data_IF_977012742083
#
_entry.id   IF_977012742083
#
_cell.length_a   1.000
_cell.length_b   1.000
_cell.length_c   1.000
_cell.angle_alpha   90.00
_cell.angle_beta   90.00
_cell.angle_gamma   90.00
#
_symmetry.space_group_name_H-M   'P 1'
#
loop_
_entity.id
_entity.type
_entity.pdbx_description
1 polymer ?
2 branched ?
3 branched ?
4 non-polymer ?
5 non-polymer ?
6 non-polymer ?
7 non-polymer ?
8 water ?
#
# COMPACT_ATOMS: atom_id res chain seq x y z
N UNK A 1 -18.24 -13.24 -17.98
CA UNK A 1 -17.01 -12.66 -17.28
C UNK A 1 -15.76 -13.51 -17.52
N UNK A 2 -14.73 -12.86 -18.05
CA UNK A 2 -13.47 -13.54 -18.36
C UNK A 2 -12.46 -13.01 -17.33
N UNK A 3 -11.37 -13.74 -17.09
CA UNK A 3 -10.30 -13.22 -16.25
C UNK A 3 -9.77 -11.96 -16.94
N UNK A 4 -9.43 -10.95 -16.18
CA UNK A 4 -8.83 -9.77 -16.80
C UNK A 4 -7.38 -10.03 -17.18
N UNK A 5 -6.88 -9.40 -18.27
CA UNK A 5 -5.49 -9.55 -18.69
C UNK A 5 -4.84 -8.19 -18.75
N UNK A 6 -3.59 -8.10 -18.35
CA UNK A 6 -2.94 -6.82 -18.34
C UNK A 6 -2.43 -6.45 -19.76
N UNK A 7 -3.30 -5.95 -20.62
CA UNK A 7 -2.89 -5.77 -22.06
C UNK A 7 -2.53 -4.35 -22.38
N UNK A 8 -2.72 -3.40 -21.45
CA UNK A 8 -2.41 -2.00 -21.76
C UNK A 8 -1.13 -1.51 -21.07
N UNK A 9 -0.57 -0.37 -21.54
CA UNK A 9 0.51 0.30 -20.81
C UNK A 9 -0.07 1.40 -19.92
N UNK A 10 0.78 2.09 -19.17
CA UNK A 10 0.39 3.20 -18.30
C UNK A 10 0.08 4.41 -19.17
N UNK A 11 -0.92 5.22 -18.81
CA UNK A 11 -1.12 6.49 -19.49
C UNK A 11 0.09 7.39 -19.14
N UNK A 12 0.33 8.40 -19.95
CA UNK A 12 1.36 9.41 -19.66
C UNK A 12 0.93 10.16 -18.43
N UNK A 13 1.83 10.28 -17.44
CA UNK A 13 1.44 10.93 -16.21
C UNK A 13 2.04 12.36 -16.26
N UNK A 14 1.21 13.36 -16.42
CA UNK A 14 1.70 14.72 -16.45
C UNK A 14 1.33 15.52 -15.21
N UNK A 15 0.38 14.98 -14.41
CA UNK A 15 0.01 15.52 -13.08
C UNK A 15 -0.96 14.48 -12.41
N UNK A 16 -1.49 14.85 -11.25
CA UNK A 16 -2.35 13.99 -10.48
C UNK A 16 -3.59 14.78 -10.18
N UNK A 17 -4.75 14.16 -10.41
CA UNK A 17 -6.03 14.80 -10.08
C UNK A 17 -6.64 14.10 -8.84
N UNK A 18 -7.46 14.86 -8.10
CA UNK A 18 -8.16 14.26 -6.93
C UNK A 18 -9.12 13.13 -7.43
N UNK A 19 -9.13 11.96 -6.77
CA UNK A 19 -9.96 10.79 -7.10
C UNK A 19 -10.95 10.51 -5.99
N UNK A 20 -10.43 10.43 -4.76
CA UNK A 20 -11.32 10.22 -3.61
C UNK A 20 -10.75 10.69 -2.29
N UNK A 21 -11.63 10.97 -1.32
CA UNK A 21 -11.16 11.49 -0.03
C UNK A 21 -12.32 11.25 0.90
N UNK A 22 -12.08 10.63 2.05
CA UNK A 22 -13.26 10.33 2.89
C UNK A 22 -13.46 11.21 4.13
N UNK A 23 -12.45 11.97 4.56
CA UNK A 23 -12.64 12.88 5.68
C UNK A 23 -13.09 12.11 6.92
N UNK A 24 -12.55 10.89 7.15
CA UNK A 24 -13.22 10.02 8.11
C UNK A 24 -13.04 10.57 9.51
N UNK A 25 -11.87 11.18 9.82
CA UNK A 25 -11.65 11.61 11.27
C UNK A 25 -12.54 12.82 11.58
N UNK A 26 -12.63 13.77 10.64
CA UNK A 26 -13.56 14.91 10.77
C UNK A 26 -14.94 14.44 11.03
N UNK A 27 -15.41 13.55 10.17
CA UNK A 27 -16.83 13.18 10.27
C UNK A 27 -17.05 12.30 11.50
N UNK A 28 -16.07 11.40 11.77
CA UNK A 28 -16.20 10.49 12.90
C UNK A 28 -16.11 11.16 14.28
N UNK A 29 -15.73 12.45 14.32
CA UNK A 29 -15.85 13.27 15.59
C UNK A 29 -17.26 13.21 16.20
N UNK A 30 -18.29 13.09 15.35
CA UNK A 30 -19.63 13.00 15.86
C UNK A 30 -20.53 12.00 15.06
N UNK A 31 -20.00 10.87 14.59
CA UNK A 31 -20.81 9.86 13.92
C UNK A 31 -20.08 8.54 14.08
N UNK A 32 -20.73 7.43 13.70
CA UNK A 32 -20.29 6.12 14.10
C UNK A 32 -19.27 5.56 13.13
N UNK A 33 -18.09 6.16 13.16
CA UNK A 33 -17.06 5.83 12.21
C UNK A 33 -16.07 4.85 12.91
N UNK A 34 -15.69 3.77 12.24
CA UNK A 34 -14.79 2.79 12.83
C UNK A 34 -13.35 3.32 12.89
N UNK A 35 -12.59 2.96 13.95
CA UNK A 35 -11.16 3.25 13.97
C UNK A 35 -10.50 2.31 12.94
N UNK A 36 -9.65 2.87 12.06
CA UNK A 36 -8.92 2.05 11.09
C UNK A 36 -7.43 2.35 11.11
N UNK A 37 -6.69 1.55 10.37
CA UNK A 37 -5.40 2.04 9.78
C UNK A 37 -5.13 1.08 8.61
N UNK A 38 -4.02 1.29 7.91
CA UNK A 38 -3.58 0.44 6.81
C UNK A 38 -4.64 0.39 5.72
N UNK A 39 -5.03 1.56 5.21
CA UNK A 39 -6.10 1.58 4.21
C UNK A 39 -5.51 1.34 2.80
N UNK A 40 -6.42 1.08 1.85
CA UNK A 40 -6.06 1.05 0.43
C UNK A 40 -7.33 1.15 -0.41
N UNK A 41 -7.17 1.07 -1.73
CA UNK A 41 -8.29 1.22 -2.66
C UNK A 41 -8.14 0.02 -3.61
N UNK A 42 -9.26 -0.53 -4.06
CA UNK A 42 -9.21 -1.60 -5.05
C UNK A 42 -10.52 -1.60 -5.85
N UNK A 43 -10.45 -1.92 -7.15
CA UNK A 43 -11.59 -1.83 -8.04
C UNK A 43 -12.07 -3.22 -8.41
N UNK A 44 -13.37 -3.33 -8.53
CA UNK A 44 -14.00 -4.47 -9.19
C UNK A 44 -14.33 -4.02 -10.58
N UNK A 45 -14.93 -4.93 -11.42
CA UNK A 45 -15.25 -4.40 -12.75
C UNK A 45 -16.33 -3.33 -12.74
N UNK A 46 -17.15 -3.21 -11.71
CA UNK A 46 -18.22 -2.24 -11.79
C UNK A 46 -18.19 -1.19 -10.66
N UNK A 47 -17.15 -1.16 -9.84
CA UNK A 47 -17.11 -0.30 -8.66
C UNK A 47 -15.68 -0.25 -8.11
N UNK A 48 -15.22 0.90 -7.65
CA UNK A 48 -13.99 0.95 -6.86
C UNK A 48 -14.34 1.30 -5.39
N UNK A 49 -13.63 0.66 -4.44
CA UNK A 49 -13.99 0.77 -2.99
C UNK A 49 -12.73 1.08 -2.16
N UNK A 50 -12.97 1.68 -0.99
CA UNK A 50 -11.93 1.87 0.03
C UNK A 50 -11.94 0.60 0.91
N UNK A 51 -10.74 0.25 1.38
CA UNK A 51 -10.42 -0.92 2.17
C UNK A 51 -9.58 -0.38 3.35
N UNK A 52 -9.62 -1.07 4.49
CA UNK A 52 -8.68 -0.80 5.60
C UNK A 52 -8.82 -1.87 6.62
N UNK A 53 -7.91 -1.87 7.57
CA UNK A 53 -8.04 -2.66 8.78
C UNK A 53 -8.75 -1.92 9.91
N UNK A 54 -9.97 -2.37 10.18
CA UNK A 54 -10.71 -1.92 11.30
C UNK A 54 -10.01 -2.32 12.57
N UNK A 55 -10.28 -1.57 13.62
CA UNK A 55 -9.82 -1.95 14.98
C UNK A 55 -11.00 -2.42 15.85
N UNK A 56 -12.19 -2.52 15.23
CA UNK A 56 -13.29 -3.12 15.95
C UNK A 56 -13.83 -2.23 17.10
N UNK A 57 -13.95 -0.91 16.86
CA UNK A 57 -14.50 0.09 17.80
C UNK A 57 -14.67 1.34 16.97
N UNK A 58 -15.55 2.25 17.38
CA UNK A 58 -15.66 3.55 16.72
C UNK A 58 -14.63 4.45 17.36
N UNK A 59 -14.41 5.61 16.76
CA UNK A 59 -13.35 6.45 17.24
C UNK A 59 -13.74 7.20 18.56
N UNK A 60 -15.00 7.66 18.67
CA UNK A 60 -15.57 8.23 19.90
C UNK A 60 -15.81 7.18 20.96
N UNK A 61 -15.79 5.90 20.57
CA UNK A 61 -16.04 4.85 21.54
C UNK A 61 -14.88 4.75 22.52
N UNK A 62 -15.19 4.36 23.74
CA UNK A 62 -14.17 4.16 24.76
C UNK A 62 -13.12 3.09 24.38
N UNK A 63 -13.51 2.12 23.52
CA UNK A 63 -12.56 1.01 23.09
C UNK A 63 -11.56 1.52 22.09
N UNK A 64 -11.64 2.81 21.70
CA UNK A 64 -10.60 3.34 20.78
C UNK A 64 -9.30 3.53 21.55
N UNK A 65 -9.41 3.51 22.87
CA UNK A 65 -8.22 3.62 23.72
C UNK A 65 -7.32 2.41 23.51
N UNK A 66 -6.11 2.60 23.05
CA UNK A 66 -5.18 1.49 22.87
C UNK A 66 -4.97 1.12 21.38
N UNK A 67 -5.65 1.83 20.49
CA UNK A 67 -5.65 1.48 19.06
C UNK A 67 -4.37 1.85 18.33
N UNK A 68 -3.37 2.43 19.02
CA UNK A 68 -2.02 2.50 18.40
C UNK A 68 -1.50 1.02 18.08
N UNK A 69 -1.97 0.02 18.80
CA UNK A 69 -1.40 -1.35 18.62
C UNK A 69 -1.80 -1.91 17.27
N UNK A 70 -0.88 -2.67 16.68
CA UNK A 70 -1.09 -3.16 15.33
C UNK A 70 -1.97 -4.39 15.21
N UNK A 71 -1.96 -5.26 16.22
CA UNK A 71 -2.44 -6.63 16.02
C UNK A 71 -3.29 -7.05 17.21
N UNK A 72 -4.58 -7.15 17.02
CA UNK A 72 -5.48 -7.70 18.05
C UNK A 72 -6.49 -8.62 17.37
N UNK A 73 -7.30 -9.28 18.20
CA UNK A 73 -8.36 -10.15 17.76
C UNK A 73 -9.56 -9.35 17.26
N UNK A 74 -9.49 -8.01 17.33
CA UNK A 74 -10.66 -7.18 17.03
C UNK A 74 -10.52 -6.55 15.69
N UNK A 75 -9.45 -6.90 14.93
CA UNK A 75 -9.25 -6.31 13.64
C UNK A 75 -9.88 -7.12 12.50
N UNK A 76 -10.22 -6.47 11.38
CA UNK A 76 -10.75 -7.14 10.16
C UNK A 76 -10.51 -6.22 8.95
N UNK A 77 -10.27 -6.84 7.79
CA UNK A 77 -10.30 -6.11 6.52
C UNK A 77 -11.75 -5.73 6.26
N UNK A 78 -12.03 -4.45 6.07
CA UNK A 78 -13.36 -3.95 5.72
C UNK A 78 -13.26 -3.19 4.42
N UNK A 79 -14.37 -3.14 3.69
CA UNK A 79 -14.41 -2.27 2.56
C UNK A 79 -15.67 -1.47 2.60
N UNK A 80 -15.68 -0.34 1.88
CA UNK A 80 -16.83 0.54 1.92
C UNK A 80 -16.87 1.44 0.68
N UNK A 81 -17.99 2.12 0.41
CA UNK A 81 -18.03 2.90 -0.85
C UNK A 81 -17.02 4.04 -0.92
N UNK A 82 -16.46 4.22 -2.14
CA UNK A 82 -15.46 5.25 -2.45
C UNK A 82 -15.82 6.59 -1.82
N UNK A 83 -14.91 7.11 -1.01
CA UNK A 83 -15.00 8.45 -0.44
C UNK A 83 -16.05 8.61 0.67
N UNK A 84 -16.87 7.59 0.95
CA UNK A 84 -17.61 7.53 2.22
C UNK A 84 -16.59 7.21 3.34
N UNK A 85 -16.93 7.48 4.61
CA UNK A 85 -16.07 7.02 5.74
C UNK A 85 -16.42 5.54 6.10
N UNK A 86 -15.49 4.80 6.74
CA UNK A 86 -15.77 3.45 7.17
C UNK A 86 -16.66 3.48 8.39
N UNK A 87 -17.98 3.37 8.19
CA UNK A 87 -18.86 3.43 9.36
C UNK A 87 -19.26 2.01 9.76
N UNK A 88 -19.80 1.92 10.95
CA UNK A 88 -20.29 0.70 11.50
C UNK A 88 -21.25 0.11 10.44
N UNK A 89 -22.26 1.02 9.89
CA UNK A 89 -23.48 0.67 9.22
C UNK A 89 -23.24 0.46 7.70
N UNK A 90 -22.10 0.91 7.12
CA UNK A 90 -21.88 0.80 5.66
C UNK A 90 -20.63 -0.02 5.35
N UNK A 91 -19.94 -0.52 6.36
CA UNK A 91 -18.67 -1.19 6.10
C UNK A 91 -18.89 -2.69 5.92
N UNK A 92 -18.27 -3.32 4.93
CA UNK A 92 -18.50 -4.77 4.69
C UNK A 92 -17.26 -5.47 5.11
N UNK A 93 -17.36 -6.53 5.93
CA UNK A 93 -16.19 -7.30 6.34
C UNK A 93 -15.80 -8.32 5.28
N UNK A 94 -14.56 -8.23 4.80
CA UNK A 94 -13.97 -9.11 3.82
C UNK A 94 -13.41 -10.37 4.50
N UNK A 95 -12.67 -10.20 5.61
CA UNK A 95 -12.15 -11.37 6.39
C UNK A 95 -11.56 -10.81 7.70
N UNK A 96 -11.14 -11.68 8.62
CA UNK A 96 -10.71 -11.29 9.99
C UNK A 96 -9.20 -11.36 10.08
N UNK A 97 -8.55 -10.31 10.61
CA UNK A 97 -7.10 -10.37 10.81
C UNK A 97 -6.52 -8.98 10.78
N UNK A 98 -5.18 -8.89 10.77
CA UNK A 98 -4.48 -7.63 11.07
C UNK A 98 -3.40 -7.41 10.06
N UNK A 99 -3.47 -8.15 8.95
CA UNK A 99 -2.65 -7.87 7.78
C UNK A 99 -3.41 -8.43 6.55
N UNK A 100 -3.44 -7.71 5.42
CA UNK A 100 -4.32 -8.11 4.31
C UNK A 100 -3.83 -7.71 2.93
N UNK A 101 -4.48 -8.31 1.96
CA UNK A 101 -4.43 -7.81 0.60
C UNK A 101 -5.75 -8.26 -0.07
N UNK A 102 -6.05 -7.74 -1.28
CA UNK A 102 -7.33 -8.04 -1.95
C UNK A 102 -7.21 -7.59 -3.41
N UNK A 103 -7.74 -8.39 -4.34
CA UNK A 103 -7.79 -7.95 -5.73
C UNK A 103 -8.88 -8.74 -6.46
N UNK A 104 -9.37 -8.15 -7.54
CA UNK A 104 -10.43 -8.80 -8.36
C UNK A 104 -9.73 -9.34 -9.60
N UNK A 105 -10.08 -10.56 -10.01
CA UNK A 105 -9.38 -11.17 -11.17
C UNK A 105 -10.16 -10.99 -12.48
N UNK A 106 -11.24 -10.20 -12.44
CA UNK A 106 -12.15 -10.03 -13.65
C UNK A 106 -13.44 -10.83 -13.41
N UNK A 107 -13.32 -11.96 -12.73
CA UNK A 107 -14.54 -12.80 -12.48
C UNK A 107 -15.03 -12.56 -11.06
N UNK A 108 -14.13 -12.65 -10.07
CA UNK A 108 -14.54 -12.35 -8.69
C UNK A 108 -13.34 -11.88 -7.85
N UNK A 109 -13.57 -11.62 -6.55
CA UNK A 109 -12.52 -10.99 -5.70
C UNK A 109 -11.82 -12.05 -4.82
N UNK A 110 -10.51 -11.93 -4.73
CA UNK A 110 -9.74 -12.71 -3.71
C UNK A 110 -9.36 -11.77 -2.57
N UNK A 111 -9.57 -12.17 -1.30
CA UNK A 111 -9.16 -11.36 -0.13
C UNK A 111 -8.41 -12.24 0.81
N UNK A 112 -7.32 -11.73 1.37
CA UNK A 112 -6.43 -12.55 2.23
C UNK A 112 -6.26 -11.76 3.53
N UNK A 113 -6.55 -12.41 4.68
CA UNK A 113 -6.30 -11.83 5.98
C UNK A 113 -5.45 -12.81 6.75
N UNK A 114 -4.47 -12.25 7.46
CA UNK A 114 -3.61 -13.00 8.36
C UNK A 114 -4.04 -12.67 9.80
N UNK A 115 -4.24 -13.68 10.65
CA UNK A 115 -4.45 -13.42 12.06
C UNK A 115 -3.57 -14.35 12.88
N UNK A 116 -3.57 -14.18 14.19
CA UNK A 116 -2.97 -15.10 15.13
C UNK A 116 -2.01 -14.37 16.06
N UNK A 117 -1.39 -15.10 16.98
CA UNK A 117 -0.30 -14.51 17.82
C UNK A 117 0.98 -14.43 16.97
N UNK A 118 1.97 -13.66 17.42
CA UNK A 118 3.20 -13.46 16.62
C UNK A 118 3.91 -14.72 16.20
N UNK A 119 3.83 -15.75 17.05
CA UNK A 119 4.59 -16.97 16.72
C UNK A 119 3.73 -18.03 16.09
N UNK A 120 2.49 -17.69 15.72
CA UNK A 120 1.58 -18.74 15.25
C UNK A 120 0.47 -18.19 14.30
N UNK A 121 0.81 -17.22 13.46
CA UNK A 121 -0.11 -16.54 12.57
C UNK A 121 -0.45 -17.45 11.37
N UNK A 122 -1.62 -17.23 10.75
CA UNK A 122 -1.93 -17.96 9.51
C UNK A 122 -2.72 -17.00 8.60
N UNK A 123 -2.57 -17.20 7.31
CA UNK A 123 -3.26 -16.54 6.25
C UNK A 123 -4.51 -17.41 5.85
N UNK A 124 -5.65 -16.78 5.68
CA UNK A 124 -6.82 -17.42 5.06
C UNK A 124 -7.13 -16.66 3.77
N UNK A 125 -7.21 -17.43 2.68
CA UNK A 125 -7.40 -16.88 1.35
C UNK A 125 -8.85 -17.16 1.01
N UNK A 126 -9.59 -16.08 0.86
CA UNK A 126 -11.00 -16.07 0.47
C UNK A 126 -11.11 -15.79 -1.03
N UNK A 127 -12.04 -16.45 -1.67
CA UNK A 127 -12.26 -16.23 -3.11
C UNK A 127 -13.77 -16.26 -3.36
N UNK A 128 -14.31 -15.30 -4.08
CA UNK A 128 -15.78 -15.24 -4.15
C UNK A 128 -16.48 -15.28 -2.78
N UNK A 129 -15.87 -14.59 -1.79
CA UNK A 129 -16.43 -14.41 -0.44
C UNK A 129 -16.61 -15.72 0.31
N UNK A 130 -15.80 -16.71 -0.05
CA UNK A 130 -15.68 -17.93 0.78
C UNK A 130 -14.21 -18.29 1.05
N UNK A 131 -13.92 -18.89 2.23
CA UNK A 131 -12.51 -19.27 2.48
C UNK A 131 -12.17 -20.48 1.62
N UNK A 132 -11.00 -20.46 0.96
CA UNK A 132 -10.60 -21.55 0.05
C UNK A 132 -9.28 -22.21 0.52
N UNK A 133 -8.27 -21.44 0.87
CA UNK A 133 -6.95 -22.00 1.12
C UNK A 133 -6.46 -21.38 2.42
N UNK A 134 -5.69 -22.12 3.19
CA UNK A 134 -5.04 -21.49 4.38
C UNK A 134 -3.56 -21.75 4.33
N UNK A 135 -2.77 -20.83 4.87
CA UNK A 135 -1.32 -21.01 4.89
C UNK A 135 -0.80 -20.68 6.33
N UNK A 136 -0.11 -21.64 6.94
CA UNK A 136 0.47 -21.43 8.28
C UNK A 136 1.78 -20.69 8.20
N UNK A 137 2.08 -19.97 9.27
CA UNK A 137 3.35 -19.26 9.45
C UNK A 137 4.50 -20.23 9.14
N UNK A 138 5.55 -19.74 8.46
CA UNK A 138 6.71 -20.58 8.17
C UNK A 138 7.93 -20.13 8.99
N UNK A 139 7.94 -18.92 9.54
CA UNK A 139 9.11 -18.54 10.31
C UNK A 139 8.72 -18.13 11.72
N UNK A 140 7.42 -18.27 12.08
CA UNK A 140 6.95 -18.03 13.44
C UNK A 140 7.28 -16.64 13.94
N UNK A 141 7.24 -15.67 13.02
CA UNK A 141 7.51 -14.32 13.39
C UNK A 141 6.66 -13.31 12.59
N UNK A 142 5.38 -13.20 12.95
CA UNK A 142 4.44 -12.16 12.40
C UNK A 142 4.37 -12.27 10.84
N UNK A 143 3.87 -13.42 10.36
CA UNK A 143 3.48 -13.59 8.94
C UNK A 143 2.67 -12.34 8.50
N UNK A 144 3.04 -11.71 7.38
CA UNK A 144 2.44 -10.43 7.02
C UNK A 144 2.54 -10.25 5.48
N UNK A 145 1.72 -9.35 4.94
CA UNK A 145 1.52 -9.23 3.49
C UNK A 145 1.40 -7.78 3.15
N UNK A 146 0.80 -7.44 2.01
CA UNK A 146 1.07 -6.22 1.30
C UNK A 146 0.43 -4.98 1.95
N UNK A 147 -0.76 -5.14 2.52
CA UNK A 147 -1.58 -3.96 2.98
C UNK A 147 -2.00 -3.02 1.85
N UNK A 148 -2.01 -3.54 0.61
CA UNK A 148 -2.65 -2.81 -0.50
C UNK A 148 -3.05 -3.79 -1.57
N UNK A 149 -3.62 -3.37 -2.70
CA UNK A 149 -4.25 -4.44 -3.51
C UNK A 149 -3.22 -5.31 -4.20
N UNK A 150 -3.55 -6.57 -4.42
CA UNK A 150 -2.79 -7.41 -5.38
C UNK A 150 -3.22 -7.13 -6.79
N UNK A 151 -2.58 -7.82 -7.72
CA UNK A 151 -2.92 -7.70 -9.17
C UNK A 151 -3.03 -9.06 -9.83
N UNK A 152 -4.00 -9.23 -10.73
CA UNK A 152 -4.15 -10.49 -11.39
C UNK A 152 -3.90 -10.39 -12.89
N UNK A 153 -3.53 -11.51 -13.49
CA UNK A 153 -3.42 -11.56 -14.94
C UNK A 153 -3.84 -12.96 -15.41
N UNK A 154 -4.89 -13.01 -16.23
CA UNK A 154 -5.46 -14.27 -16.68
C UNK A 154 -5.74 -15.22 -15.50
N UNK A 155 -6.25 -14.71 -14.40
CA UNK A 155 -6.57 -15.58 -13.26
C UNK A 155 -5.48 -15.74 -12.26
N UNK A 156 -4.23 -15.43 -12.66
CA UNK A 156 -3.10 -15.59 -11.70
C UNK A 156 -2.85 -14.27 -10.96
N UNK A 157 -2.93 -14.34 -9.64
CA UNK A 157 -2.83 -13.16 -8.74
C UNK A 157 -1.66 -13.44 -7.79
N UNK A 158 -0.45 -12.93 -8.08
CA UNK A 158 0.65 -13.13 -7.17
C UNK A 158 0.50 -12.26 -5.95
N UNK A 159 0.99 -12.76 -4.84
CA UNK A 159 0.95 -12.03 -3.60
C UNK A 159 2.31 -12.16 -2.86
N UNK A 160 2.80 -11.05 -2.28
CA UNK A 160 4.10 -11.08 -1.57
C UNK A 160 3.80 -11.16 -0.10
N UNK A 161 4.35 -12.18 0.58
CA UNK A 161 4.29 -12.34 2.03
C UNK A 161 5.73 -12.30 2.63
N UNK A 162 5.84 -11.96 3.91
CA UNK A 162 7.12 -11.98 4.62
C UNK A 162 6.87 -12.56 5.97
N UNK A 163 7.76 -13.43 6.44
CA UNK A 163 7.62 -13.97 7.82
C UNK A 163 9.04 -13.96 8.37
N UNK A 164 9.22 -13.40 9.58
CA UNK A 164 10.57 -13.34 10.17
C UNK A 164 10.82 -11.96 10.69
N UNK A 165 12.09 -11.69 10.95
CA UNK A 165 12.49 -10.47 11.66
C UNK A 165 12.17 -9.22 10.82
N UNK A 166 11.80 -8.14 11.51
CA UNK A 166 11.70 -6.80 10.94
C UNK A 166 13.05 -6.06 10.89
N UNK A 167 14.09 -6.69 11.44
CA UNK A 167 15.35 -5.94 11.70
C UNK A 167 16.59 -6.81 11.43
N UNK A 168 16.48 -7.65 10.41
CA UNK A 168 17.37 -8.73 10.13
C UNK A 168 16.85 -9.44 8.87
N UNK A 169 17.61 -10.41 8.33
CA UNK A 169 17.05 -11.26 7.24
C UNK A 169 15.70 -11.95 7.60
N UNK A 170 14.77 -12.02 6.65
CA UNK A 170 13.49 -12.63 6.90
C UNK A 170 13.16 -13.55 5.69
N UNK A 171 12.08 -14.29 5.77
CA UNK A 171 11.77 -15.22 4.69
C UNK A 171 10.54 -14.75 3.94
N UNK A 172 10.80 -14.13 2.80
CA UNK A 172 9.80 -13.58 1.91
C UNK A 172 9.50 -14.63 0.85
N UNK A 173 8.19 -14.81 0.59
CA UNK A 173 7.71 -15.71 -0.47
C UNK A 173 6.72 -15.00 -1.43
N UNK A 174 6.73 -15.40 -2.70
CA UNK A 174 5.77 -14.94 -3.69
C UNK A 174 4.83 -16.15 -3.96
N UNK A 175 3.56 -16.04 -3.58
CA UNK A 175 2.57 -17.05 -3.87
C UNK A 175 1.79 -16.68 -5.11
N UNK A 176 1.54 -17.66 -5.98
CA UNK A 176 0.81 -17.34 -7.18
C UNK A 176 -0.55 -18.06 -7.00
N UNK A 177 -1.63 -17.28 -6.89
CA UNK A 177 -2.95 -17.87 -6.60
C UNK A 177 -3.79 -17.85 -7.88
N UNK A 178 -4.74 -18.76 -7.93
CA UNK A 178 -5.75 -18.75 -9.04
C UNK A 178 -7.00 -19.39 -8.45
N UNK A 179 -8.09 -18.63 -8.45
CA UNK A 179 -9.33 -19.02 -7.80
C UNK A 179 -9.11 -19.35 -6.33
N UNK A 180 -8.18 -18.63 -5.71
CA UNK A 180 -7.92 -18.86 -4.30
C UNK A 180 -7.03 -20.05 -4.03
N UNK A 181 -6.61 -20.76 -5.07
CA UNK A 181 -5.76 -21.99 -4.81
C UNK A 181 -4.30 -21.66 -5.15
N UNK A 182 -3.35 -22.32 -4.48
CA UNK A 182 -1.94 -22.09 -4.75
C UNK A 182 -1.49 -22.86 -5.97
N UNK A 183 -1.11 -22.14 -7.03
CA UNK A 183 -0.52 -22.73 -8.22
C UNK A 183 0.93 -23.02 -7.93
N UNK A 184 1.62 -22.08 -7.25
CA UNK A 184 3.08 -22.19 -7.08
C UNK A 184 3.48 -21.18 -5.98
N UNK A 185 4.60 -21.41 -5.30
CA UNK A 185 5.20 -20.31 -4.57
C UNK A 185 6.72 -20.33 -4.77
N UNK A 186 7.37 -19.17 -4.62
CA UNK A 186 8.85 -19.13 -4.72
C UNK A 186 9.44 -18.28 -3.59
N UNK A 187 10.64 -18.62 -3.13
CA UNK A 187 11.28 -17.71 -2.15
C UNK A 187 11.78 -16.50 -2.91
N UNK A 188 11.91 -15.36 -2.21
CA UNK A 188 12.38 -14.12 -2.78
C UNK A 188 13.71 -14.35 -3.51
N UNK A 189 13.85 -13.77 -4.69
CA UNK A 189 15.12 -13.82 -5.45
C UNK A 189 15.57 -12.41 -5.79
N UNK A 190 16.73 -12.28 -6.46
CA UNK A 190 17.28 -10.95 -6.89
C UNK A 190 18.03 -10.31 -5.73
N UNK A 191 18.16 -8.98 -5.74
CA UNK A 191 19.11 -8.33 -4.82
C UNK A 191 18.44 -7.65 -3.67
N UNK A 192 17.08 -7.58 -3.62
CA UNK A 192 16.43 -6.94 -2.47
C UNK A 192 16.82 -7.74 -1.21
N UNK A 193 17.18 -7.08 -0.08
CA UNK A 193 17.73 -7.82 1.07
C UNK A 193 16.67 -7.98 2.16
N UNK A 194 15.57 -7.24 2.04
CA UNK A 194 14.47 -7.31 3.04
C UNK A 194 13.24 -6.75 2.33
N UNK A 195 12.08 -7.39 2.53
CA UNK A 195 10.84 -6.96 1.81
C UNK A 195 9.68 -6.90 2.79
N UNK A 196 8.94 -5.77 2.74
CA UNK A 196 7.65 -5.67 3.42
C UNK A 196 6.68 -4.83 2.66
N UNK A 197 5.39 -5.10 2.87
CA UNK A 197 4.32 -4.22 2.35
C UNK A 197 4.47 -3.78 0.90
N UNK A 198 4.50 -4.71 -0.05
CA UNK A 198 4.68 -4.37 -1.46
C UNK A 198 3.44 -3.66 -2.01
N UNK A 199 3.66 -2.62 -2.78
CA UNK A 199 2.60 -1.88 -3.44
C UNK A 199 2.69 -2.20 -4.92
N UNK A 200 1.65 -2.86 -5.47
CA UNK A 200 1.77 -3.44 -6.83
C UNK A 200 0.85 -2.76 -7.87
N UNK A 201 1.28 -2.82 -9.13
CA UNK A 201 0.49 -2.47 -10.32
C UNK A 201 0.95 -3.36 -11.49
N UNK A 202 0.10 -3.43 -12.51
CA UNK A 202 0.23 -4.36 -13.63
C UNK A 202 0.11 -3.55 -14.90
N UNK A 203 0.99 -3.84 -15.85
CA UNK A 203 0.82 -3.27 -17.22
C UNK A 203 1.56 -4.21 -18.16
N UNK A 204 1.03 -4.33 -19.37
CA UNK A 204 1.61 -5.22 -20.42
C UNK A 204 2.09 -6.54 -19.81
N UNK A 205 1.20 -7.31 -19.16
CA UNK A 205 1.54 -8.68 -18.72
C UNK A 205 2.73 -8.75 -17.75
N UNK A 206 3.00 -7.66 -17.04
CA UNK A 206 4.03 -7.73 -16.01
C UNK A 206 3.52 -6.99 -14.75
N UNK A 207 3.86 -7.49 -13.55
CA UNK A 207 3.41 -6.86 -12.30
C UNK A 207 4.68 -6.29 -11.60
N UNK A 208 4.63 -5.01 -11.26
CA UNK A 208 5.76 -4.31 -10.56
C UNK A 208 5.28 -3.97 -9.17
N UNK A 209 6.07 -4.36 -8.17
CA UNK A 209 5.80 -3.99 -6.80
C UNK A 209 6.95 -3.13 -6.21
N UNK A 210 6.60 -2.07 -5.48
CA UNK A 210 7.53 -1.20 -4.72
C UNK A 210 7.26 -1.46 -3.26
N UNK A 211 8.30 -1.89 -2.54
CA UNK A 211 8.18 -2.44 -1.22
C UNK A 211 8.96 -1.60 -0.20
N UNK A 212 9.05 -2.09 1.04
CA UNK A 212 9.73 -1.42 2.13
C UNK A 212 10.83 -2.39 2.64
N UNK A 213 12.10 -1.96 2.52
CA UNK A 213 13.20 -2.66 3.20
C UNK A 213 13.22 -2.09 4.60
N UNK A 214 12.63 -2.81 5.55
CA UNK A 214 12.61 -2.25 6.90
C UNK A 214 14.03 -2.30 7.59
N UNK A 215 14.88 -3.20 7.15
CA UNK A 215 16.09 -3.53 7.92
C UNK A 215 17.17 -2.46 7.62
N UNK A 216 17.52 -2.26 6.36
CA UNK A 216 18.63 -1.36 6.06
C UNK A 216 18.37 -0.23 5.07
N UNK A 217 17.44 -0.41 4.11
CA UNK A 217 17.37 0.46 2.92
C UNK A 217 16.48 1.72 3.02
N UNK A 218 16.98 2.89 2.58
CA UNK A 218 16.10 4.04 2.48
C UNK A 218 15.74 4.29 1.04
N UNK A 219 16.40 3.55 0.14
CA UNK A 219 15.91 3.37 -1.25
C UNK A 219 14.84 2.19 -1.14
N UNK A 220 13.87 2.06 -2.06
CA UNK A 220 12.86 0.99 -1.86
C UNK A 220 13.19 -0.22 -2.72
N UNK A 221 13.10 -1.43 -2.15
CA UNK A 221 13.18 -2.59 -3.04
C UNK A 221 12.01 -2.67 -4.06
N UNK A 222 12.28 -3.30 -5.18
CA UNK A 222 11.31 -3.44 -6.23
C UNK A 222 11.30 -4.86 -6.63
N UNK A 223 10.10 -5.46 -6.72
CA UNK A 223 9.97 -6.82 -7.23
C UNK A 223 9.22 -6.76 -8.61
N UNK A 224 9.74 -7.42 -9.65
CA UNK A 224 9.04 -7.37 -10.92
C UNK A 224 8.61 -8.82 -11.17
N UNK A 225 7.32 -9.03 -11.47
CA UNK A 225 6.79 -10.42 -11.51
C UNK A 225 6.19 -10.70 -12.87
N UNK A 226 6.55 -11.85 -13.43
CA UNK A 226 5.92 -12.33 -14.68
C UNK A 226 4.80 -13.31 -14.28
N UNK A 227 3.52 -12.89 -14.40
CA UNK A 227 2.45 -13.76 -13.89
C UNK A 227 2.12 -14.90 -14.85
N UNK A 228 2.69 -14.94 -16.05
CA UNK A 228 2.44 -16.05 -17.00
C UNK A 228 3.48 -17.13 -16.69
N UNK A 229 4.78 -16.79 -16.78
CA UNK A 229 5.89 -17.71 -16.37
C UNK A 229 5.83 -18.02 -14.87
N UNK A 230 5.14 -17.18 -14.10
CA UNK A 230 5.23 -17.25 -12.62
C UNK A 230 6.65 -17.20 -12.05
N UNK A 231 7.40 -16.18 -12.46
CA UNK A 231 8.78 -15.94 -11.98
C UNK A 231 8.91 -14.44 -11.61
N UNK A 232 9.97 -14.10 -10.90
CA UNK A 232 10.21 -12.73 -10.50
C UNK A 232 11.70 -12.42 -10.33
N UNK A 233 12.09 -11.14 -10.32
CA UNK A 233 13.33 -10.74 -9.63
C UNK A 233 13.06 -9.55 -8.75
N UNK A 234 14.14 -9.03 -8.17
CA UNK A 234 14.06 -7.86 -7.29
C UNK A 234 15.37 -7.14 -7.40
N UNK A 235 15.31 -5.86 -7.06
CA UNK A 235 16.49 -4.99 -7.03
C UNK A 235 16.00 -3.83 -6.18
N UNK A 236 16.66 -2.67 -6.26
CA UNK A 236 16.20 -1.46 -5.58
C UNK A 236 15.97 -0.44 -6.64
N UNK A 237 15.18 0.60 -6.35
CA UNK A 237 15.19 1.78 -7.17
C UNK A 237 16.63 2.41 -7.12
N UNK A 238 17.31 2.52 -8.28
CA UNK A 238 18.68 3.09 -8.36
C UNK A 238 18.76 4.56 -7.89
N UNK A 239 17.66 5.30 -8.08
CA UNK A 239 17.67 6.72 -7.96
C UNK A 239 18.19 7.23 -6.61
N UNK A 240 19.02 8.31 -6.60
CA UNK A 240 19.38 8.97 -5.34
C UNK A 240 18.20 9.73 -4.69
N UNK A 241 17.03 9.77 -5.36
CA UNK A 241 15.83 10.38 -4.71
C UNK A 241 15.27 9.30 -3.76
N UNK A 242 15.63 9.35 -2.47
CA UNK A 242 15.31 8.26 -1.58
C UNK A 242 13.86 8.35 -1.10
N UNK A 243 13.14 7.22 -1.03
CA UNK A 243 11.64 7.36 -0.81
C UNK A 243 11.06 6.63 0.37
N UNK A 244 11.91 6.08 1.22
CA UNK A 244 11.41 5.48 2.45
C UNK A 244 11.36 6.60 3.49
N UNK A 245 10.94 6.26 4.71
CA UNK A 245 10.86 7.21 5.85
C UNK A 245 10.85 6.40 7.14
N UNK A 246 11.68 6.79 8.13
CA UNK A 246 12.70 7.88 8.09
C UNK A 246 13.84 7.56 7.10
N UNK A 247 14.70 8.53 6.77
CA UNK A 247 15.72 8.34 5.70
C UNK A 247 16.85 9.38 5.84
N UNK A 248 18.05 9.09 5.32
CA UNK A 248 19.00 10.24 5.32
C UNK A 248 18.66 11.27 4.22
N UNK A 249 19.40 12.37 4.18
CA UNK A 249 19.32 13.29 3.07
C UNK A 249 19.67 12.65 1.73
N UNK A 250 19.06 13.17 0.66
CA UNK A 250 19.28 12.59 -0.66
C UNK A 250 20.75 12.77 -1.08
N UNK A 251 21.41 11.72 -1.50
CA UNK A 251 22.69 11.88 -2.12
C UNK A 251 22.55 12.27 -3.57
N UNK A 252 23.52 11.99 -4.27
CA UNK A 252 23.77 12.35 -5.70
C UNK A 252 23.75 11.08 -6.49
N UNK A 253 24.09 10.00 -5.78
CA UNK A 253 24.09 8.69 -6.44
C UNK A 253 23.39 7.69 -5.58
N UNK A 254 22.56 6.83 -6.15
CA UNK A 254 21.85 5.87 -5.27
C UNK A 254 22.53 4.52 -5.37
N UNK A 255 21.75 3.43 -5.02
CA UNK A 255 22.23 2.08 -5.18
C UNK A 255 21.14 1.23 -5.81
N UNK A 256 21.53 0.46 -6.84
CA UNK A 256 20.64 -0.41 -7.64
C UNK A 256 20.44 -1.79 -6.98
N UNK A 257 21.47 -2.30 -6.29
CA UNK A 257 21.47 -3.68 -5.85
C UNK A 257 21.78 -3.92 -4.43
N UNK A 258 21.70 -2.84 -3.65
CA UNK A 258 21.87 -2.91 -2.20
C UNK A 258 21.07 -1.88 -1.50
N UNK A 259 20.85 -2.06 -0.19
CA UNK A 259 20.15 -1.02 0.56
C UNK A 259 20.99 0.23 0.62
N UNK A 260 20.39 1.41 0.42
CA UNK A 260 21.09 2.67 0.67
C UNK A 260 21.06 2.96 2.18
N UNK A 261 22.25 3.06 2.84
CA UNK A 261 22.32 3.06 4.33
C UNK A 261 22.03 4.41 4.95
N UNK A 262 21.98 4.45 6.27
CA UNK A 262 21.79 5.72 6.95
C UNK A 262 20.68 5.60 7.96
N UNK A 263 19.76 4.64 7.78
CA UNK A 263 18.65 4.44 8.77
C UNK A 263 18.40 2.96 8.82
N UNK A 264 18.29 2.45 10.04
CA UNK A 264 18.09 1.04 10.27
C UNK A 264 16.76 0.78 10.93
N UNK A 265 16.18 -0.37 10.61
CA UNK A 265 15.10 -0.91 11.41
C UNK A 265 13.90 0.01 11.41
N UNK A 266 13.49 0.56 10.29
CA UNK A 266 12.32 1.41 10.36
C UNK A 266 12.00 1.71 8.94
N UNK A 267 10.80 2.25 8.69
CA UNK A 267 10.44 2.58 7.30
C UNK A 267 8.93 2.86 7.26
N UNK A 268 8.37 2.91 6.06
CA UNK A 268 6.93 3.11 5.92
C UNK A 268 6.53 2.46 4.56
N UNK A 269 5.29 1.96 4.44
CA UNK A 269 4.82 1.42 3.13
C UNK A 269 4.74 2.56 2.13
N UNK A 270 5.21 2.37 0.90
CA UNK A 270 5.08 3.46 -0.09
C UNK A 270 4.98 2.80 -1.47
N UNK A 271 5.14 3.57 -2.56
CA UNK A 271 4.94 2.97 -3.91
C UNK A 271 5.67 3.75 -4.96
N UNK A 272 5.70 3.29 -6.20
CA UNK A 272 6.15 4.17 -7.28
C UNK A 272 5.52 3.65 -8.57
N UNK A 273 5.60 4.44 -9.63
CA UNK A 273 5.29 3.94 -10.97
C UNK A 273 6.55 4.04 -11.78
N UNK A 274 7.00 2.90 -12.26
CA UNK A 274 8.37 2.81 -12.88
C UNK A 274 8.15 2.53 -14.36
N UNK A 275 8.25 3.54 -15.21
CA UNK A 275 7.87 3.38 -16.61
C UNK A 275 8.78 4.28 -17.50
N UNK A 276 10.12 4.07 -17.46
CA UNK A 276 11.03 4.86 -18.29
C UNK A 276 10.96 6.29 -17.95
N UNK A 277 10.83 7.17 -18.94
CA UNK A 277 10.75 8.60 -18.62
C UNK A 277 9.48 8.93 -17.82
N UNK A 278 8.43 8.14 -18.03
CA UNK A 278 7.13 8.31 -17.33
C UNK A 278 7.14 7.74 -15.88
N UNK A 279 8.15 8.04 -15.09
CA UNK A 279 8.31 7.42 -13.79
C UNK A 279 8.03 8.46 -12.71
N UNK A 280 7.17 8.10 -11.76
CA UNK A 280 6.85 9.01 -10.69
C UNK A 280 7.04 8.30 -9.35
N UNK A 281 7.67 8.98 -8.38
CA UNK A 281 7.93 8.35 -7.08
C UNK A 281 7.13 9.05 -6.04
N UNK A 282 6.56 8.32 -5.06
CA UNK A 282 5.93 9.04 -3.95
C UNK A 282 6.88 9.03 -2.73
N UNK A 283 6.79 10.05 -1.90
CA UNK A 283 7.49 10.02 -0.60
C UNK A 283 6.89 11.07 0.36
N UNK A 284 7.19 10.86 1.65
CA UNK A 284 6.87 11.87 2.65
C UNK A 284 7.82 13.01 2.37
N UNK A 285 7.36 14.23 2.69
CA UNK A 285 8.23 15.35 2.58
C UNK A 285 9.32 15.34 3.69
N UNK A 286 8.96 15.08 4.95
CA UNK A 286 9.95 14.95 6.02
C UNK A 286 10.85 13.72 5.89
N UNK A 287 12.15 13.92 6.20
CA UNK A 287 13.08 12.77 6.24
C UNK A 287 12.97 12.06 7.56
N UNK A 288 12.29 12.69 8.51
CA UNK A 288 12.35 12.18 9.89
C UNK A 288 11.01 11.57 10.36
N UNK A 289 9.88 12.06 9.84
CA UNK A 289 8.60 11.59 10.31
C UNK A 289 7.64 11.50 9.12
N UNK A 290 6.48 10.88 9.38
CA UNK A 290 5.42 10.70 8.41
C UNK A 290 4.57 11.95 8.28
N UNK A 291 5.20 12.97 7.72
CA UNK A 291 4.57 14.26 7.49
C UNK A 291 4.79 14.65 6.05
N UNK A 292 3.77 15.26 5.48
CA UNK A 292 3.88 15.69 4.10
C UNK A 292 3.88 14.49 3.14
N UNK A 293 3.55 14.80 1.91
CA UNK A 293 3.63 13.78 0.87
C UNK A 293 3.75 14.51 -0.45
N UNK A 294 4.68 14.04 -1.27
CA UNK A 294 4.87 14.57 -2.62
C UNK A 294 5.00 13.48 -3.67
N UNK A 295 4.66 13.81 -4.91
CA UNK A 295 5.01 13.00 -6.05
C UNK A 295 6.11 13.72 -6.83
N UNK A 296 7.15 12.97 -7.23
CA UNK A 296 8.26 13.50 -8.07
C UNK A 296 8.42 12.67 -9.33
N UNK A 297 8.49 13.34 -10.45
CA UNK A 297 8.78 12.67 -11.71
C UNK A 297 10.32 12.57 -11.78
N UNK A 298 10.81 11.32 -11.80
CA UNK A 298 12.21 11.05 -11.77
C UNK A 298 12.41 10.08 -12.94
N UNK A 299 12.68 10.61 -14.13
CA UNK A 299 12.85 9.76 -15.31
C UNK A 299 13.85 8.62 -15.08
N UNK A 300 13.48 7.38 -15.44
CA UNK A 300 14.33 6.21 -15.26
C UNK A 300 14.86 5.94 -13.86
N UNK A 301 14.12 6.37 -12.83
CA UNK A 301 14.51 6.12 -11.40
C UNK A 301 14.98 4.68 -11.12
N UNK A 302 14.30 3.72 -11.74
CA UNK A 302 14.54 2.32 -11.48
C UNK A 302 15.98 1.92 -11.91
N UNK A 303 16.43 2.43 -13.06
CA UNK A 303 17.66 1.95 -13.69
C UNK A 303 18.82 2.97 -13.72
N UNK A 304 18.59 4.20 -13.28
CA UNK A 304 19.55 5.31 -13.39
C UNK A 304 19.94 5.83 -12.01
N UNK A 305 21.15 5.46 -11.58
CA UNK A 305 21.56 5.75 -10.19
C UNK A 305 21.96 7.20 -9.91
N UNK A 306 21.75 8.07 -10.89
CA UNK A 306 21.89 9.51 -10.69
C UNK A 306 20.62 10.34 -11.03
N UNK A 307 19.48 9.66 -11.32
CA UNK A 307 18.26 10.38 -11.75
C UNK A 307 17.75 11.31 -10.66
N UNK A 308 17.34 12.53 -11.03
CA UNK A 308 16.78 13.51 -10.10
C UNK A 308 15.44 14.06 -10.67
N UNK A 309 14.69 14.80 -9.87
CA UNK A 309 13.31 15.10 -10.31
C UNK A 309 13.25 16.06 -11.48
N UNK A 310 12.26 15.77 -12.44
CA UNK A 310 12.11 16.81 -13.46
C UNK A 310 10.81 17.55 -13.30
N UNK A 311 9.95 17.05 -12.41
CA UNK A 311 8.66 17.73 -12.14
C UNK A 311 8.20 17.30 -10.77
N UNK A 312 7.14 17.89 -10.25
CA UNK A 312 6.63 17.38 -8.96
C UNK A 312 5.24 17.88 -8.69
N UNK A 313 4.67 17.35 -7.56
CA UNK A 313 3.32 17.77 -7.14
C UNK A 313 3.20 17.46 -5.65
N UNK A 314 2.87 18.53 -4.97
CA UNK A 314 2.61 18.37 -3.54
C UNK A 314 1.24 17.72 -3.32
N UNK A 315 1.18 16.71 -2.49
CA UNK A 315 -0.09 16.06 -2.19
C UNK A 315 -0.55 16.48 -0.79
N UNK A 316 0.40 16.44 0.14
CA UNK A 316 0.11 16.85 1.56
C UNK A 316 1.27 17.73 2.03
N UNK A 317 0.94 18.86 2.66
CA UNK A 317 1.98 19.77 3.18
C UNK A 317 2.78 19.11 4.26
N UNK A 318 4.03 19.56 4.41
CA UNK A 318 4.89 19.04 5.48
C UNK A 318 4.40 19.37 6.89
N UNK A 319 3.47 20.28 7.01
CA UNK A 319 2.88 20.55 8.30
C UNK A 319 1.60 19.69 8.53
N UNK A 320 1.39 18.65 7.73
CA UNK A 320 0.23 17.74 7.92
C UNK A 320 0.70 16.30 7.96
N UNK A 321 0.01 15.47 8.74
CA UNK A 321 0.45 14.09 8.85
C UNK A 321 0.10 13.23 7.61
N UNK A 322 0.98 12.28 7.28
CA UNK A 322 0.71 11.31 6.20
C UNK A 322 0.75 9.92 6.84
N UNK A 323 1.29 8.93 6.14
CA UNK A 323 1.34 7.56 6.67
C UNK A 323 1.70 6.63 5.50
N UNK A 324 1.20 5.40 5.54
CA UNK A 324 1.33 4.43 4.42
C UNK A 324 0.79 5.01 3.08
N UNK A 325 1.34 4.60 1.95
CA UNK A 325 0.79 5.01 0.68
C UNK A 325 0.95 3.82 -0.24
N UNK A 326 0.12 3.72 -1.29
CA UNK A 326 0.05 2.48 -2.06
C UNK A 326 -0.58 2.74 -3.42
N UNK A 327 -0.39 1.78 -4.31
CA UNK A 327 -0.84 1.90 -5.70
C UNK A 327 -2.10 1.03 -5.94
N UNK A 328 -2.94 1.50 -6.87
CA UNK A 328 -4.03 0.68 -7.45
C UNK A 328 -4.35 1.29 -8.82
N UNK A 329 -5.00 0.53 -9.70
CA UNK A 329 -5.57 1.11 -10.94
C UNK A 329 -6.93 0.56 -11.22
N UNK A 330 -7.76 1.36 -11.88
CA UNK A 330 -9.04 0.85 -12.32
C UNK A 330 -8.85 -0.04 -13.58
N UNK A 331 -8.28 -1.36 -13.64
CA UNK A 331 -8.04 -2.25 -14.76
C UNK A 331 -9.29 -2.39 -15.59
N UNK A 332 -10.55 -1.83 -15.35
CA UNK A 332 -11.75 -2.08 -16.11
C UNK A 332 -12.26 -0.77 -16.71
N UNK A 333 -11.50 0.34 -16.56
CA UNK A 333 -11.84 1.62 -17.24
C UNK A 333 -11.76 1.41 -18.77
N UNK A 334 -12.46 2.22 -19.54
CA UNK A 334 -12.39 2.13 -21.00
C UNK A 334 -11.13 2.90 -21.48
N UNK A 335 -10.70 2.74 -22.71
CA UNK A 335 -9.62 3.62 -23.16
C UNK A 335 -8.36 2.81 -23.39
N UNK A 336 -7.29 3.47 -23.79
CA UNK A 336 -6.20 2.74 -24.42
C UNK A 336 -5.10 2.44 -23.45
N UNK A 337 -5.20 2.97 -22.22
CA UNK A 337 -4.10 2.85 -21.27
C UNK A 337 -4.64 2.76 -19.83
N UNK A 338 -3.86 2.18 -18.94
CA UNK A 338 -4.21 2.11 -17.52
C UNK A 338 -3.80 3.45 -16.85
N UNK A 339 -4.72 4.07 -16.12
CA UNK A 339 -4.45 5.35 -15.48
C UNK A 339 -3.89 5.02 -14.07
N UNK A 340 -2.61 5.32 -13.84
CA UNK A 340 -2.00 5.15 -12.52
C UNK A 340 -2.81 5.85 -11.39
N UNK A 341 -2.97 5.20 -10.24
CA UNK A 341 -3.61 5.87 -9.08
C UNK A 341 -2.85 5.53 -7.82
N UNK A 342 -3.12 6.27 -6.76
CA UNK A 342 -2.52 5.91 -5.48
C UNK A 342 -3.37 6.47 -4.37
N UNK A 343 -3.18 6.01 -3.14
CA UNK A 343 -3.78 6.64 -1.99
C UNK A 343 -2.62 7.01 -1.02
N UNK A 344 -2.91 7.94 -0.07
CA UNK A 344 -2.04 8.19 1.08
C UNK A 344 -2.95 8.06 2.33
N UNK A 345 -2.50 7.28 3.31
CA UNK A 345 -3.10 7.17 4.61
C UNK A 345 -2.72 8.42 5.39
N UNK A 346 -3.70 9.12 5.96
CA UNK A 346 -3.43 10.34 6.81
C UNK A 346 -3.66 9.98 8.27
N UNK A 347 -2.59 9.64 8.95
CA UNK A 347 -2.68 9.06 10.31
C UNK A 347 -2.88 10.16 11.32
N UNK A 348 -3.84 9.93 12.20
CA UNK A 348 -4.10 10.91 13.25
C UNK A 348 -4.03 10.19 14.53
N UNK A 349 -3.72 10.96 15.59
CA UNK A 349 -3.68 10.41 16.97
C UNK A 349 -2.28 9.93 17.29
N UNK A 350 -2.19 8.87 18.04
CA UNK A 350 -0.88 8.40 18.55
C UNK A 350 -0.05 7.75 17.45
N UNK A 351 1.30 7.83 17.54
CA UNK A 351 2.05 8.43 18.68
C UNK A 351 2.28 9.94 18.57
N UNK A 352 2.11 10.57 17.40
CA UNK A 352 2.48 11.95 17.28
C UNK A 352 1.53 12.87 18.02
N UNK A 353 0.27 12.48 18.09
CA UNK A 353 -0.71 13.36 18.73
C UNK A 353 -1.27 12.66 19.90
N UNK A 354 -0.54 12.75 21.03
CA UNK A 354 -0.83 11.90 22.17
C UNK A 354 -1.76 12.45 23.24
N UNK A 355 -2.34 13.61 22.95
CA UNK A 355 -3.43 14.05 23.82
C UNK A 355 -4.67 13.19 23.66
N UNK A 356 -4.77 12.44 22.55
CA UNK A 356 -5.88 11.43 22.44
C UNK A 356 -5.28 10.05 22.71
N UNK A 357 -6.14 9.10 23.09
CA UNK A 357 -5.74 7.77 23.43
C UNK A 357 -5.81 6.80 22.23
N UNK A 358 -6.27 7.30 21.07
CA UNK A 358 -6.44 6.49 19.89
C UNK A 358 -5.46 6.80 18.75
N UNK A 359 -5.46 5.90 17.76
CA UNK A 359 -4.80 6.14 16.47
C UNK A 359 -5.80 5.71 15.40
N UNK A 360 -5.97 6.56 14.40
CA UNK A 360 -6.83 6.26 13.25
C UNK A 360 -6.27 6.97 12.02
N UNK A 361 -7.04 7.03 10.93
CA UNK A 361 -6.54 7.69 9.74
C UNK A 361 -7.73 8.15 8.89
N UNK A 362 -7.50 9.03 7.91
CA UNK A 362 -8.52 9.09 6.82
C UNK A 362 -7.72 8.77 5.56
N UNK A 363 -8.32 9.00 4.39
CA UNK A 363 -7.71 8.54 3.15
C UNK A 363 -7.83 9.70 2.16
N UNK A 364 -6.76 9.96 1.38
CA UNK A 364 -6.91 10.79 0.15
C UNK A 364 -6.32 9.91 -0.98
N UNK A 365 -6.86 10.03 -2.19
CA UNK A 365 -6.43 9.20 -3.36
C UNK A 365 -6.51 10.07 -4.59
N UNK A 366 -5.51 9.95 -5.48
CA UNK A 366 -5.41 10.67 -6.73
C UNK A 366 -5.18 9.65 -7.87
N UNK A 367 -5.49 10.07 -9.10
CA UNK A 367 -5.10 9.31 -10.26
C UNK A 367 -4.40 10.28 -11.20
N UNK A 368 -3.72 9.74 -12.23
CA UNK A 368 -2.90 10.63 -13.06
C UNK A 368 -3.74 11.34 -14.10
N UNK A 369 -3.25 12.50 -14.57
CA UNK A 369 -3.85 13.20 -15.66
C UNK A 369 -2.79 13.36 -16.79
N UNK A 370 -3.25 13.34 -18.05
CA UNK A 370 -2.36 13.76 -19.17
C UNK A 370 -2.30 15.28 -19.31
N UNK A 371 -3.17 16.02 -18.63
CA UNK A 371 -3.01 17.49 -18.50
C UNK A 371 -1.98 17.83 -17.45
N UNK A 372 -1.51 19.08 -17.44
CA UNK A 372 -0.64 19.61 -16.34
C UNK A 372 -1.58 20.39 -15.42
N UNK A 373 -2.20 19.69 -14.45
CA UNK A 373 -3.17 20.35 -13.56
C UNK A 373 -2.53 21.13 -12.39
N UNK A 374 -3.14 22.26 -12.03
CA UNK A 374 -2.77 22.93 -10.75
C UNK A 374 -2.87 22.03 -9.51
N UNK A 375 -2.04 22.25 -8.52
CA UNK A 375 -2.06 21.43 -7.33
C UNK A 375 -2.75 22.12 -6.12
N UNK A 376 -3.34 21.31 -5.25
CA UNK A 376 -3.80 21.72 -3.96
C UNK A 376 -3.10 20.78 -2.98
N UNK A 377 -3.22 21.07 -1.69
CA UNK A 377 -2.83 20.08 -0.73
C UNK A 377 -4.05 19.48 -0.10
N UNK A 378 -3.91 18.25 0.42
CA UNK A 378 -5.08 17.50 0.85
C UNK A 378 -4.86 16.95 2.24
N UNK A 379 -5.06 17.78 3.29
CA UNK A 379 -4.77 17.21 4.59
C UNK A 379 -5.98 16.44 5.17
N UNK A 380 -5.77 15.78 6.30
CA UNK A 380 -6.87 15.03 6.95
C UNK A 380 -8.00 15.98 7.30
N UNK A 381 -7.65 17.15 7.87
CA UNK A 381 -8.62 18.21 8.13
C UNK A 381 -9.26 18.17 9.52
N UNK A 382 -9.01 17.17 10.35
CA UNK A 382 -9.69 17.17 11.65
C UNK A 382 -8.90 18.03 12.66
N UNK A 383 -9.56 18.64 13.64
CA UNK A 383 -8.92 19.36 14.79
C UNK A 383 -8.86 18.45 15.95
N UNK A 384 -7.66 18.04 16.30
CA UNK A 384 -7.49 17.09 17.39
C UNK A 384 -8.13 17.63 18.65
N UNK A 385 -8.07 18.95 18.83
CA UNK A 385 -8.58 19.55 20.06
C UNK A 385 -10.09 19.29 20.22
N UNK A 386 -10.83 19.05 19.12
CA UNK A 386 -12.27 18.75 19.30
C UNK A 386 -12.53 17.43 20.03
N UNK A 387 -11.54 16.58 19.97
CA UNK A 387 -11.63 15.26 20.57
C UNK A 387 -11.20 15.25 22.02
N UNK A 388 -10.77 16.41 22.54
CA UNK A 388 -10.30 16.44 23.92
C UNK A 388 -11.45 16.65 24.87
X LIG B 1 0.90 -22.99 17.74
X LIG B 1 1.30 -23.43 19.17
X LIG B 1 1.19 -24.92 19.35
X LIG B 1 -0.24 -25.37 19.01
X LIG B 1 -0.43 -25.01 17.50
X LIG B 1 -1.77 -25.49 16.88
X LIG B 1 3.17 -22.21 19.98
X LIG B 1 4.67 -22.09 19.78
X LIG B 1 2.70 -23.17 19.23
X LIG B 1 1.45 -25.21 20.69
X LIG B 1 -0.16 -26.77 19.15
X LIG B 1 -0.35 -23.60 17.40
X LIG B 1 -2.85 -25.12 17.71
X LIG B 1 2.45 -21.51 20.73
X LIG B 2 -1.34 -27.33 19.72
X LIG B 2 -1.58 -28.78 19.30
X LIG B 2 -2.85 -29.26 19.97
X LIG B 2 -2.67 -29.10 21.48
X LIG B 2 -2.32 -27.64 21.75
X LIG B 2 -2.24 -27.20 23.23
X LIG B 2 -1.01 -29.47 17.04
X LIG B 2 -1.41 -29.65 15.57
X LIG B 2 -1.88 -28.97 17.92
X LIG B 2 -3.26 -30.54 19.55
X LIG B 2 -3.92 -29.36 22.07
X LIG B 2 -1.10 -27.26 21.09
X LIG B 2 -0.97 -27.58 23.69
X LIG B 2 0.12 -29.77 17.40
X LIG B 3 -3.88 -30.37 23.09
X LIG B 3 -5.07 -30.13 24.02
X LIG B 3 -5.20 -31.31 24.98
X LIG B 3 -5.06 -32.57 24.16
X LIG B 3 -3.81 -32.70 23.36
X LIG B 3 -3.86 -34.05 22.66
X LIG B 3 -6.19 -30.12 23.16
X LIG B 3 -6.52 -31.37 25.49
X LIG B 3 -5.20 -33.68 24.95
X LIG B 3 -3.97 -31.63 22.45
X LIG B 3 -2.61 -34.21 22.01
X LIG B 4 -6.48 -31.71 26.88
X LIG B 4 -7.86 -31.84 27.48
X LIG B 4 -8.50 -30.45 27.40
X LIG B 4 -7.70 -29.48 28.25
X LIG B 4 -6.30 -29.43 27.71
X LIG B 4 -5.51 -28.64 28.75
X LIG B 4 -7.58 -32.21 28.83
X LIG B 4 -9.80 -30.46 27.91
X LIG B 4 -8.23 -28.17 28.28
X LIG B 4 -5.78 -30.77 27.65
X LIG B 4 -4.43 -28.18 28.00
X LIG B 5 -8.74 -32.55 29.62
X LIG B 5 -8.27 -32.90 31.03
X LIG B 5 -7.57 -34.27 30.94
X LIG B 5 -8.52 -35.30 30.33
X LIG B 5 -8.96 -34.84 28.91
X LIG B 5 -9.95 -35.83 28.30
X LIG B 5 -9.37 -33.01 31.94
X LIG B 5 -7.19 -34.66 32.24
X LIG B 5 -7.72 -36.43 30.14
X LIG B 5 -9.55 -33.58 29.11
X LIG B 5 -10.96 -36.12 29.30
X LIG B 6 -9.47 -31.90 32.85
X LIG B 6 -10.56 -32.34 33.82
X LIG B 6 -11.91 -32.44 33.08
X LIG B 6 -12.24 -31.08 32.40
X LIG B 6 -11.09 -30.74 31.45
X LIG B 6 -11.25 -29.44 30.66
X LIG B 6 -10.64 -31.33 34.81
X LIG B 6 -12.98 -32.79 33.97
X LIG B 6 -13.46 -31.16 31.69
X LIG B 6 -9.83 -30.66 32.18
X LIG B 6 -11.27 -28.46 31.69
X LIG B 7 -1.71 -34.92 22.90
X LIG B 7 -0.30 -34.93 22.32
X LIG B 7 -0.20 -35.85 21.10
X LIG B 7 -0.69 -37.21 21.48
X LIG B 7 -2.11 -37.07 22.01
X LIG B 7 -2.75 -38.42 22.31
X LIG B 7 0.49 -35.50 23.33
X LIG B 7 1.15 -35.96 20.74
X LIG B 7 -0.79 -37.98 20.31
X LIG B 7 -2.08 -36.27 23.17
X LIG B 7 -1.98 -39.12 23.27
X LIG B 8 1.61 -35.51 19.43
X LIG B 8 3.09 -35.94 19.31
X LIG B 8 4.01 -34.97 20.10
X LIG B 8 3.76 -33.50 19.77
X LIG B 8 2.27 -33.18 19.91
X LIG B 8 1.96 -31.69 19.63
X LIG B 8 3.50 -36.14 17.97
X LIG B 8 5.37 -35.25 19.93
X LIG B 8 4.51 -32.70 20.65
X LIG B 8 1.48 -34.10 19.11
X LIG B 8 1.30 -31.01 20.72
X LIG B 9 -2.69 -40.23 23.87
X LIG B 9 -1.76 -40.75 25.00
X LIG B 9 -0.59 -41.34 24.19
X LIG B 9 -1.01 -42.46 23.22
X LIG B 9 -2.55 -42.55 23.01
X LIG B 9 -3.39 -43.36 24.04
X LIG B 9 -2.35 -41.60 26.00
X LIG B 9 0.57 -41.58 24.95
X LIG B 9 -0.42 -42.11 21.98
X LIG B 9 -3.06 -41.22 22.89
X LIG B 9 -3.33 -44.76 23.90
X LIG C 1 -7.33 -13.27 -21.22
X LIG C 1 -8.74 -13.15 -21.80
X LIG C 1 -9.42 -14.53 -21.78
X LIG C 1 -8.57 -15.59 -22.48
X LIG C 1 -7.17 -15.52 -21.79
X LIG C 1 -6.13 -16.58 -22.19
X LIG C 1 -10.36 -11.32 -21.55
X LIG C 1 -11.20 -10.37 -20.73
X LIG C 1 -9.58 -12.26 -20.99
X LIG C 1 -10.67 -14.40 -22.42
X LIG C 1 -9.23 -16.84 -22.32
X LIG C 1 -6.58 -14.22 -21.93
X LIG C 1 -5.84 -16.25 -23.52
X LIG C 1 -10.38 -11.20 -22.76
X LIG C 2 -9.97 -17.43 -23.42
X LIG C 2 -9.58 -18.94 -23.55
X LIG C 2 -10.67 -19.83 -24.19
X LIG C 2 -12.12 -19.40 -23.91
X LIG C 2 -12.23 -17.90 -24.21
X LIG C 2 -13.69 -17.41 -24.22
X LIG C 2 -7.18 -19.59 -23.74
X LIG C 2 -5.95 -19.66 -24.62
X LIG C 2 -8.30 -19.10 -24.28
X LIG C 2 -10.46 -21.15 -23.72
X LIG C 2 -13.11 -20.18 -24.60
X LIG C 2 -11.38 -17.21 -23.28
X LIG C 2 -14.00 -16.42 -23.25
X LIG C 2 -7.13 -19.95 -22.55
X LIG D 1 -7.05 4.75 28.42
X LIG D 1 -7.52 5.67 29.54
X LIG D 1 -6.46 5.81 30.67
X LIG D 1 -5.64 4.55 30.92
X LIG D 1 -5.18 4.06 29.55
X LIG D 1 -4.16 2.94 29.53
X LIG D 1 -9.05 7.44 28.97
X LIG D 1 -9.42 8.79 28.36
X LIG D 1 -7.81 6.98 28.91
X LIG D 1 -7.11 6.11 31.87
X LIG D 1 -4.53 4.81 31.76
X LIG D 1 -6.38 3.63 28.96
X LIG D 1 -4.62 1.90 30.36
X LIG D 1 -9.90 6.76 29.52
X LIG E 1 -6.01 -2.64 20.83
X LIG E 1 -5.53 -3.97 20.91
X LIG E 1 -7.50 -2.69 21.07
X LIG E 1 -7.77 -3.46 22.24
X LIG E 1 -8.04 -1.31 21.36
X LIG E 1 -9.38 -1.49 21.83
X LIG F 1 -8.76 5.19 -18.13
X LIG F 1 -8.73 5.44 -16.71
X LIG F 1 -8.30 6.41 -18.89
X LIG F 1 -7.31 7.12 -18.19
X LIG F 1 -7.62 5.89 -20.14
X LIG F 1 -8.18 6.66 -21.20
X LIG G 1 -15.62 -6.61 13.40
X LIG G 1 -14.93 -7.74 12.92
X LIG G 1 -14.75 -5.35 13.23
X LIG G 1 -13.28 -5.45 13.19
X LIG G 1 -15.19 -4.56 12.00
X LIG G 1 -15.30 -3.20 12.50
X LIG H 1 17.08 -13.15 -1.91
X LIG H 1 17.71 -13.36 -3.17
X LIG H 1 17.47 -11.78 -1.40
X LIG H 1 16.94 -11.57 -0.07
X LIG H 1 19.00 -11.64 -1.35
X LIG H 1 19.51 -12.61 -0.41
X LIG I 1 11.00 16.97 9.59
X LIG I 1 10.69 18.08 8.72
X LIG I 1 10.49 17.25 10.98
X LIG I 1 9.15 17.66 10.83
X LIG I 1 10.43 15.96 11.77
X LIG I 1 9.07 15.79 12.12
X LIG J 1 24.81 -0.65 -8.09
X LIG J 1 24.28 0.66 -7.91
X LIG J 1 25.33 -1.03 -6.74
X LIG J 1 25.96 0.06 -6.08
X LIG J 1 24.19 -1.35 -5.82
X LIG J 1 24.69 -2.47 -5.08
X LIG K 1 2.80 -3.31 19.14
X LIG K 1 1.82 -2.96 18.16
X LIG K 1 2.38 -4.66 19.70
X LIG K 1 2.87 -4.79 21.04
X LIG K 1 0.84 -4.83 19.62
X LIG K 1 0.28 -5.39 18.38
X LIG L 1 2.07 -5.53 12.39
X LIG L 1 2.07 -5.85 11.10
X LIG L 1 1.79 -7.08 10.70
X LIG L 1 2.33 -4.99 10.22
X LIG L 1 2.63 -3.59 10.56
X LIG L 1 1.52 -2.72 9.97
X LIG L 1 0.37 -2.93 10.83
X LIG L 1 -0.56 -3.86 10.54
X LIG L 1 -1.55 -4.04 11.33
X LIG L 1 -0.46 -4.58 9.43
X LIG L 1 1.91 -1.26 10.13
X LIG L 1 0.90 -0.43 9.66
X LIG L 1 3.91 -3.33 9.78
X LIG L 1 4.22 -1.94 9.57
X LIG L 1 3.25 -0.91 9.46
X LIG L 1 3.93 0.11 10.34
X LIG L 1 5.15 0.29 10.14
X LIG L 1 3.30 0.71 11.24
X LIG L 1 5.09 -3.98 10.49
X LIG L 1 5.06 -3.76 11.91
X LIG L 1 6.38 -3.42 9.96
X LIG L 1 6.61 -4.09 8.73
X LIG L 1 7.52 -3.74 10.95
X LIG L 1 8.06 -5.00 10.54
X LIG M 1 13.81 1.48 5.60
#
# INVERSE_FOLDING_TARGET
RDFNNLTKGLCTINSWHIYGKDNAVRIGEDSDVLVTREPYVSCDPDECRFYALSQGTTIRGKHSNGTIHDRSQYRALISWPLSSPPTVYNSRVECIGWSSTSCHDGKTRMSICISGPNNNASAVIWYNRRPVTEINTWARNILRTQESECVCHNGVCPVVFTDGSATGPAETRIYYFKEGKILKWEPLAGTAKHIEECSCYGERAEITCTCRDNWQGSNRPVIRIDPVAMTHTSQYICSPVLTDNPRPNDPTVGKCNDPYPGNNNNGVKGFSYLDGVNTWLGRTISIASRSGYEMLKVPNALTDDKSKPTQGQTIVLNTDWSGYSGSFMDYWAEGECYRACFYVELIRGRPKEDKVWWTSNSIVSMCSSTEFLGQWDWPDGAKIEYFL
NAG C1 C2 C3 C4 C5 C6 C7 C8 N2 O3 O4 O5 O6 O7
NAG C1 C2 C3 C4 C5 C6 C7 C8 N2 O3 O4 O5 O6 O7
BMA C1 C2 C3 C4 C5 C6 O2 O3 O4 O5 O6
MAN C1 C2 C3 C4 C5 C6 O2 O3 O4 O5 O6
MAN C1 C2 C3 C4 C5 C6 O2 O3 O4 O5 O6
MAN C1 C2 C3 C4 C5 C6 O2 O3 O4 O5 O6
MAN C1 C2 C3 C4 C5 C6 O2 O3 O4 O5 O6
MAN C1 C2 C3 C4 C5 C6 O2 O3 O4 O5 O6
MAN C1 C2 C3 C4 C5 C6 O2 O3 O4 O5 O6
NAG C1 C2 C3 C4 C5 C6 C7 C8 N2 O3 O4 O5 O6 O7
NAG C1 C2 C3 C4 C5 C6 C7 C8 N2 O3 O4 O5 O6 O7
NAG C1 C2 C3 C4 C5 C6 C7 C8 N2 O3 O4 O5 O6 O7
GOL C1 O1 C2 O2 C3 O3
GOL C1 O1 C2 O2 C3 O3
GOL C1 O1 C2 O2 C3 O3
GOL C1 O1 C2 O2 C3 O3
GOL C1 O1 C2 O2 C3 O3
GOL C1 O1 C2 O2 C3 O3
GOL C1 O1 C2 O2 C3 O3
ZGE O10 C10 C11 N5 C5 C4 N4 C12 N7 N6 C3 F1 C6 O6 C2 C1 O1B O1A C7 O7 C8 O8 C9 O9
CA CA
#
